data_IF_633864887855
#
_entry.id   IF_633864887855
#
_cell.length_a   1.000
_cell.length_b   1.000
_cell.length_c   1.000
_cell.angle_alpha   90.00
_cell.angle_beta   90.00
_cell.angle_gamma   90.00
#
_symmetry.space_group_name_H-M   'P 1'
#
loop_
_entity.id
_entity.type
_entity.pdbx_description
1 polymer ?
#
# COMPACT_ATOMS: atom_id res chain seq x y z
N UNK A 1 5.48 7.82 -16.11
CA UNK A 1 4.40 7.66 -16.03
C UNK A 1 3.89 7.24 -14.58
N UNK A 2 3.11 8.61 -14.12
CA UNK A 2 2.93 8.79 -12.83
C UNK A 2 1.27 7.92 -12.89
N UNK A 3 1.00 7.30 -11.15
CA UNK A 3 -0.36 6.28 -11.24
C UNK A 3 -1.39 7.38 -11.29
N UNK A 4 -1.18 8.65 -11.93
CA UNK A 4 -2.07 9.04 -12.49
C UNK A 4 -3.55 8.53 -12.95
N UNK A 5 -2.91 7.31 -14.13
CA UNK A 5 -3.84 6.89 -14.99
C UNK A 5 -4.41 6.06 -14.74
N UNK A 6 -4.73 5.54 -13.53
CA UNK A 6 -5.38 4.11 -12.87
C UNK A 6 -6.68 4.63 -12.65
N UNK A 7 -6.94 5.85 -11.93
CA UNK A 7 -8.14 6.75 -11.94
C UNK A 7 -8.79 7.62 -12.11
N UNK A 8 -8.93 8.06 -13.45
CA UNK A 8 -9.52 9.55 -13.91
C UNK A 8 -10.40 9.71 -13.70
N UNK A 9 -11.91 8.45 -14.13
CA UNK A 9 -13.32 8.47 -14.32
C UNK A 9 -14.04 6.94 -13.26
N UNK A 10 -14.10 6.72 -12.03
CA UNK A 10 -14.62 6.11 -11.73
C UNK A 10 -15.99 7.17 -11.08
N UNK A 11 -17.18 7.19 -11.20
CA UNK A 11 -18.37 8.23 -10.97
C UNK A 11 -18.23 7.95 -9.30
N UNK A 12 -17.26 8.71 -8.54
CA UNK A 12 -17.81 9.33 -7.33
C UNK A 12 -18.95 9.47 -6.49
N UNK A 13 -19.25 8.10 -6.23
CA UNK A 13 -20.37 8.21 -5.17
C UNK A 13 -20.58 8.58 -4.31
N UNK A 14 -21.78 9.88 -3.76
CA UNK A 14 -21.74 10.86 -2.71
C UNK A 14 -21.61 9.72 -1.37
N UNK A 15 -21.94 8.80 -1.38
CA UNK A 15 -22.52 8.03 0.07
C UNK A 15 -21.01 7.51 0.38
N UNK A 16 -19.77 7.58 -0.45
CA UNK A 16 -18.51 6.72 -0.21
C UNK A 16 -17.58 7.45 0.73
N UNK A 17 -17.24 7.05 1.83
CA UNK A 17 -16.00 7.47 2.14
C UNK A 17 -14.68 7.64 1.83
N UNK A 18 -14.50 8.29 1.08
CA UNK A 18 -12.41 8.41 1.08
C UNK A 18 -12.00 9.05 2.15
N UNK A 19 -10.79 8.81 2.36
CA UNK A 19 -10.29 9.88 2.75
C UNK A 19 -9.67 11.07 1.94
N UNK A 20 -9.74 12.53 2.77
CA UNK A 20 -9.26 13.85 2.77
C UNK A 20 -7.96 13.60 2.00
N UNK A 21 -7.39 13.71 0.22
CA UNK A 21 -6.40 14.16 -0.19
C UNK A 21 -5.98 15.08 -0.16
N UNK A 22 -4.97 16.09 0.76
CA UNK A 22 -4.84 17.43 0.31
C UNK A 22 -4.27 17.52 -0.96
N UNK A 23 -4.74 18.60 -1.52
CA UNK A 23 -4.45 18.72 -2.96
C UNK A 23 -3.06 18.84 -3.32
N UNK A 24 -1.95 19.39 -2.38
CA UNK A 24 -0.84 19.79 -2.45
C UNK A 24 0.06 18.92 -1.21
N UNK A 25 0.80 17.78 -2.03
CA UNK A 25 2.38 17.42 -1.74
C UNK A 25 3.04 18.46 -1.63
N UNK A 26 2.65 19.73 -0.65
CA UNK A 26 3.98 20.86 -0.42
C UNK A 26 5.14 19.86 -0.01
N UNK A 27 6.45 19.90 -0.51
CA UNK A 27 7.53 19.61 -0.17
C UNK A 27 7.60 20.55 1.52
N UNK A 28 7.98 19.66 2.66
CA UNK A 28 8.12 20.17 3.54
C UNK A 28 8.62 21.32 3.78
N UNK A 29 8.27 22.75 4.49
CA UNK A 29 9.44 23.65 4.04
C UNK A 29 10.42 23.70 5.17
N UNK A 30 11.27 24.12 5.29
CA UNK A 30 13.23 24.30 5.31
C UNK A 30 12.73 23.97 7.09
N UNK A 31 11.93 24.66 7.70
CA UNK A 31 12.25 24.33 9.41
C UNK A 31 11.68 23.47 9.60
N UNK A 32 11.32 22.38 8.99
CA UNK A 32 10.80 20.74 9.19
C UNK A 32 12.27 19.74 9.40
N UNK A 33 13.39 20.60 8.93
CA UNK A 33 14.69 19.16 8.94
C UNK A 33 16.34 20.24 9.65
N UNK A 34 16.82 19.53 10.34
CA UNK A 34 17.90 19.79 11.28
C UNK A 34 19.02 19.23 9.98
N UNK A 35 19.18 20.49 9.02
CA UNK A 35 20.57 20.43 8.06
C UNK A 35 21.43 20.14 8.60
N UNK A 36 22.06 20.68 9.76
CA UNK A 36 23.62 20.26 10.42
C UNK A 36 23.89 18.89 10.90
N UNK A 37 22.63 18.05 10.86
CA UNK A 37 22.50 16.67 11.02
C UNK A 37 23.18 16.03 9.98
N UNK A 38 22.75 16.22 8.70
CA UNK A 38 23.15 16.11 7.31
C UNK A 38 24.55 16.12 6.99
N UNK A 39 25.67 15.17 8.21
CA UNK A 39 27.06 15.43 7.86
C UNK A 39 27.37 13.65 7.13
N UNK A 40 28.19 13.49 6.60
CA UNK A 40 29.32 12.37 6.00
C UNK A 40 29.05 11.30 7.44
N UNK A 41 29.88 11.51 9.07
CA UNK A 41 29.81 11.03 10.05
C UNK A 41 28.36 10.47 10.70
N UNK A 42 28.32 11.35 10.45
CA UNK A 42 26.25 10.37 10.68
C UNK A 42 25.35 10.09 10.08
N UNK A 43 25.56 10.15 8.88
CA UNK A 43 24.98 9.08 7.14
C UNK A 43 25.44 7.65 7.48
N UNK A 44 27.07 7.66 8.05
CA UNK A 44 27.75 6.41 8.04
C UNK A 44 27.09 6.08 9.39
N UNK A 45 27.16 6.35 10.13
CA UNK A 45 26.83 5.59 11.79
C UNK A 45 25.16 5.39 11.61
N UNK A 46 24.32 5.93 10.92
CA UNK A 46 23.15 5.76 10.58
C UNK A 46 23.16 4.25 9.61
N UNK A 47 23.85 4.13 8.59
CA UNK A 47 23.69 3.03 8.13
C UNK A 47 24.65 1.84 8.86
N UNK A 48 25.11 2.56 9.69
CA UNK A 48 26.22 1.31 10.75
C UNK A 48 24.72 0.83 11.44
N UNK A 49 24.29 1.33 12.02
CA UNK A 49 22.99 1.28 12.68
C UNK A 49 21.95 0.14 12.46
N UNK A 50 21.78 -0.15 11.21
CA UNK A 50 20.87 -0.74 10.53
C UNK A 50 19.38 -0.52 10.69
N UNK A 51 18.89 0.74 10.75
CA UNK A 51 17.49 1.36 11.35
C UNK A 51 16.39 0.25 10.05
N UNK A 52 16.58 -0.06 9.42
CA UNK A 52 15.62 -0.79 8.45
C UNK A 52 15.30 -2.39 9.04
N UNK A 53 15.94 -2.48 9.71
CA UNK A 53 15.66 -3.68 10.42
C UNK A 53 14.57 -3.86 11.52
N UNK A 54 14.09 -2.35 11.77
CA UNK A 54 12.67 -2.25 12.81
C UNK A 54 11.59 -2.67 11.73
N UNK A 55 11.44 -2.95 10.53
CA UNK A 55 10.39 -3.19 9.70
C UNK A 55 10.60 -4.43 8.85
N UNK A 56 11.30 -5.56 9.79
CA UNK A 56 11.38 -6.85 9.58
C UNK A 56 10.04 -7.46 9.55
N UNK A 57 9.36 -7.80 9.16
CA UNK A 57 8.50 -9.02 9.42
C UNK A 57 8.54 -9.93 9.55
N UNK A 58 8.70 -10.04 11.32
CA UNK A 58 9.18 -11.93 11.77
C UNK A 58 7.94 -12.61 12.07
N UNK A 59 6.73 -12.26 12.17
CA UNK A 59 5.75 -12.65 12.17
C UNK A 59 5.52 -14.00 11.20
N UNK A 60 4.75 -15.17 11.68
CA UNK A 60 4.49 -16.18 10.40
C UNK A 60 3.85 -15.47 9.79
N UNK A 61 3.33 -15.56 8.83
CA UNK A 61 2.41 -15.11 7.59
C UNK A 61 0.73 -15.67 8.01
N UNK A 62 0.17 -14.50 8.37
CA UNK A 62 -1.35 -14.92 8.54
C UNK A 62 -2.46 -15.52 7.32
N UNK A 63 -1.32 -15.27 6.11
CA UNK A 63 -2.53 -15.78 4.90
C UNK A 63 -1.44 -16.23 4.07
N UNK A 64 -1.85 -17.35 3.10
CA UNK A 64 -1.67 -18.32 2.27
C UNK A 64 -0.87 -19.15 2.36
N UNK A 65 -1.38 -20.47 2.28
CA UNK A 65 -0.32 -21.46 1.95
C UNK A 65 0.59 -21.45 1.26
N UNK A 66 2.24 -21.71 1.64
CA UNK A 66 3.33 -21.82 0.50
C UNK A 66 2.76 -22.43 -0.91
N UNK A 67 1.90 -23.47 -1.05
CA UNK A 67 1.91 -24.47 -1.73
C UNK A 67 0.46 -24.14 -2.54
N UNK A 68 0.01 -22.98 -2.84
CA UNK A 68 -1.51 -22.86 -3.93
C UNK A 68 -1.37 -22.91 -4.97
N UNK A 69 0.20 -23.44 -5.84
CA UNK A 69 0.69 -23.54 -7.16
C UNK A 69 0.47 -22.00 -7.88
N UNK A 70 0.22 -22.52 -9.16
CA UNK A 70 0.00 -20.99 -10.57
C UNK A 70 0.47 -20.01 -9.67
N UNK A 71 -0.05 -19.04 -10.47
CA UNK A 71 0.02 -17.64 -10.90
C UNK A 71 0.39 -16.73 -9.12
N UNK A 72 -0.79 -17.43 -8.43
CA UNK A 72 -0.79 -16.90 -6.82
C UNK A 72 0.59 -17.60 -5.74
N UNK A 73 1.26 -18.62 -6.46
CA UNK A 73 2.00 -19.03 -5.47
C UNK A 73 3.72 -18.11 -6.01
N UNK A 74 4.02 -18.29 -7.51
CA UNK A 74 4.75 -17.05 -8.09
C UNK A 74 4.94 -16.09 -7.16
N UNK A 75 3.77 -15.29 -7.05
CA UNK A 75 3.50 -14.21 -6.50
C UNK A 75 3.88 -14.29 -5.21
N UNK A 76 3.52 -15.35 -4.30
CA UNK A 76 3.80 -15.28 -3.18
C UNK A 76 5.81 -15.89 -2.36
N UNK A 77 6.11 -16.35 -3.34
CA UNK A 77 7.28 -16.02 -3.25
C UNK A 77 8.06 -14.71 -3.18
N UNK A 78 7.93 -14.36 -4.96
CA UNK A 78 8.00 -12.81 -5.01
C UNK A 78 8.17 -12.33 -4.36
N UNK A 79 6.84 -12.47 -3.40
CA UNK A 79 6.90 -10.68 -2.44
C UNK A 79 7.62 -11.77 -0.80
N UNK A 80 7.82 -12.52 -0.70
CA UNK A 80 8.69 -13.58 0.73
C UNK A 80 10.16 -12.47 0.05
N UNK A 81 10.62 -12.44 -1.19
CA UNK A 81 12.26 -12.66 -1.86
C UNK A 81 11.85 -10.81 -1.39
N UNK A 82 11.59 -10.24 -2.15
CA UNK A 82 11.06 -8.86 -1.94
C UNK A 82 11.08 -8.09 -0.30
N UNK A 83 10.49 -8.71 0.36
CA UNK A 83 10.61 -8.96 1.30
C UNK A 83 11.93 -8.49 2.46
N UNK A 84 12.63 -9.91 2.02
CA UNK A 84 13.41 -10.04 2.44
C UNK A 84 15.13 -8.88 1.80
N UNK A 85 14.41 -8.72 0.81
CA UNK A 85 16.21 -8.01 -0.34
C UNK A 85 15.38 -6.59 -0.17
N UNK A 86 14.73 -6.31 -0.05
CA UNK A 86 14.14 -4.54 0.10
C UNK A 86 13.70 -3.93 1.64
N UNK A 87 14.47 -4.22 2.42
CA UNK A 87 14.24 -3.22 3.38
C UNK A 87 14.97 -2.29 3.69
N UNK A 88 15.69 -1.90 3.14
CA UNK A 88 16.96 -0.78 2.91
C UNK A 88 15.81 0.25 2.12
N UNK A 89 15.81 -0.25 0.95
CA UNK A 89 14.73 0.77 0.23
C UNK A 89 13.38 1.20 0.74
N UNK A 90 12.47 0.03 0.95
CA UNK A 90 11.35 0.36 1.97
C UNK A 90 11.43 1.15 2.78
N UNK A 91 12.19 1.10 3.81
CA UNK A 91 12.90 1.91 5.45
C UNK A 91 13.24 3.39 4.29
N UNK A 92 14.21 3.50 3.39
CA UNK A 92 14.60 4.84 2.49
C UNK A 92 13.82 5.15 1.93
N UNK A 93 11.96 4.55 1.50
CA UNK A 93 11.25 5.52 0.91
C UNK A 93 9.70 6.30 1.70
N UNK A 94 10.10 6.32 3.02
CA UNK A 94 9.01 6.85 3.91
C UNK A 94 10.04 7.84 4.86
N UNK A 95 11.47 7.45 4.56
CA UNK A 95 12.14 8.89 5.16
C UNK A 95 12.89 9.38 3.97
N UNK A 96 12.39 10.83 4.46
CA UNK A 96 12.88 11.98 3.35
C UNK A 96 14.34 12.61 3.73
N UNK A 97 15.34 12.69 3.08
CA UNK A 97 17.05 12.84 3.32
C UNK A 97 17.14 13.75 2.42
N UNK A 98 16.91 14.93 2.99
CA UNK A 98 17.05 16.19 1.92
C UNK A 98 18.73 16.95 1.90
N UNK A 99 19.58 16.21 0.76
CA UNK A 99 20.83 16.25 0.98
C UNK A 99 20.78 17.60 -0.50
N UNK A 100 21.51 18.93 -0.32
CA UNK A 100 21.47 19.97 -1.05
C UNK A 100 23.00 20.04 -1.75
N UNK A 101 22.67 20.90 -2.76
CA UNK A 101 24.27 20.68 -3.52
C UNK A 101 25.45 21.29 -2.67
N UNK A 102 25.22 22.15 -1.87
CA UNK A 102 25.98 22.79 -0.74
C UNK A 102 27.05 21.61 0.34
N UNK A 103 25.87 20.56 0.47
CA UNK A 103 26.34 19.70 1.48
C UNK A 103 27.26 18.84 0.71
N UNK A 104 26.58 18.40 -0.32
CA UNK A 104 27.87 17.46 -1.49
C UNK A 104 28.90 18.05 -1.77
N UNK A 105 28.75 19.72 -1.89
CA UNK A 105 30.69 20.57 -1.93
C UNK A 105 31.29 20.05 -0.92
N UNK A 106 30.53 19.98 0.26
CA UNK A 106 31.57 20.01 1.56
C UNK A 106 31.87 18.67 1.92
N UNK A 107 30.70 17.84 1.49
CA UNK A 107 31.37 15.87 1.60
C UNK A 107 30.55 15.01 0.43
N UNK A 108 31.55 14.96 -1.14
CA UNK A 108 31.61 13.81 -2.07
C UNK A 108 30.44 12.75 -1.77
N UNK A 109 30.77 12.27 -0.81
CA UNK A 109 30.44 11.36 -0.11
C UNK A 109 29.08 11.43 -0.03
N UNK A 110 28.53 12.15 0.68
CA UNK A 110 27.08 12.69 0.32
C UNK A 110 26.32 12.90 -0.78
N UNK A 111 26.97 13.08 -2.12
CA UNK A 111 26.57 12.76 -3.51
C UNK A 111 26.28 11.61 -3.89
N UNK A 112 27.34 10.81 -3.52
CA UNK A 112 27.57 9.34 -3.91
C UNK A 112 26.41 8.48 -3.19
N UNK A 113 25.92 8.71 -1.46
CA UNK A 113 24.90 8.50 -1.04
C UNK A 113 23.94 8.53 -1.72
N UNK A 114 23.19 9.99 -1.69
CA UNK A 114 22.05 10.24 -2.56
C UNK A 114 21.94 9.45 -3.61
N UNK A 115 22.79 9.16 -4.69
CA UNK A 115 22.39 8.32 -5.53
C UNK A 115 22.54 7.22 -5.38
N UNK A 116 22.80 6.32 -4.61
CA UNK A 116 23.21 4.81 -3.89
C UNK A 116 21.28 4.58 -3.59
N UNK A 117 21.21 5.53 -2.92
CA UNK A 117 19.70 5.43 -2.05
C UNK A 117 18.86 5.82 -3.32
N UNK A 118 18.28 6.52 -4.41
CA UNK A 118 17.90 6.95 -5.25
C UNK A 118 17.69 5.38 -6.71
N UNK A 119 18.98 5.06 -6.34
CA UNK A 119 19.05 3.74 -7.19
C UNK A 119 18.65 2.67 -7.17
N UNK A 120 18.59 2.50 -5.52
CA UNK A 120 17.90 1.28 -4.36
C UNK A 120 16.44 1.25 -4.47
N UNK A 121 16.19 2.79 -3.91
CA UNK A 121 14.54 3.13 -4.54
C UNK A 121 14.09 2.72 -5.56
N UNK A 122 14.84 2.94 -7.01
CA UNK A 122 14.13 2.95 -7.88
C UNK A 122 14.43 1.40 -8.76
N UNK A 123 15.06 0.54 -7.97
CA UNK A 123 15.12 -0.70 -8.23
C UNK A 123 14.06 -1.54 -7.39
N UNK A 124 13.86 -1.12 -6.57
CA UNK A 124 12.72 -1.97 -5.56
C UNK A 124 11.64 -1.66 -6.11
N UNK A 125 11.49 -0.35 -7.37
CA UNK A 125 9.76 -0.07 -7.08
C UNK A 125 9.88 -0.85 -8.80
N UNK A 126 10.68 -0.76 -9.17
CA UNK A 126 10.83 -1.87 -10.65
C UNK A 126 10.15 -2.91 -10.45
N UNK A 127 11.02 -3.46 -9.37
CA UNK A 127 10.91 -5.09 -8.93
C UNK A 127 9.18 -5.34 -7.98
N UNK A 128 8.50 -4.23 -7.31
CA UNK A 128 7.16 -4.21 -6.63
C UNK A 128 6.74 -4.06 -8.11
N UNK A 129 6.45 -3.13 -9.27
CA UNK A 129 5.59 -3.24 -10.68
C UNK A 129 5.48 -4.57 -10.89
N UNK A 130 7.01 -5.18 -11.33
CA UNK A 130 6.58 -6.98 -11.82
C UNK A 130 6.09 -7.62 -10.97
N UNK A 131 6.18 -7.75 -9.68
CA UNK A 131 5.43 -8.61 -8.75
C UNK A 131 3.68 -8.32 -8.41
N UNK A 132 3.76 -6.70 -8.98
CA UNK A 132 2.20 -6.28 -8.89
C UNK A 132 1.04 -7.07 -10.48
N UNK A 133 2.22 -7.21 -11.13
CA UNK A 133 1.61 -7.48 -12.81
C UNK A 133 1.44 -9.27 -12.35
N UNK A 134 2.26 -9.51 -11.45
CA UNK A 134 1.83 -10.98 -11.59
C UNK A 134 1.26 -11.52 -10.45
N UNK A 135 0.49 -10.51 -9.39
CA UNK A 135 -0.32 -10.48 -8.27
C UNK A 135 -1.39 -10.17 -9.56
N UNK A 136 -1.94 -9.10 -10.28
CA UNK A 136 -3.08 -8.99 -10.94
C UNK A 136 -3.19 -10.12 -12.18
N UNK A 137 -2.39 -10.51 -12.26
CA UNK A 137 -3.13 -11.60 -13.01
C UNK A 137 -2.85 -12.99 -12.34
N UNK A 138 -2.88 -13.37 -11.52
CA UNK A 138 -3.14 -14.12 -9.99
C UNK A 138 -4.39 -13.62 -9.96
N UNK A 139 -4.84 -12.62 -9.38
CA UNK A 139 -6.46 -12.48 -9.01
C UNK A 139 -7.25 -12.69 -10.18
N UNK A 140 -6.68 -12.09 -11.54
CA UNK A 140 -7.69 -12.43 -12.57
C UNK A 140 -7.59 -14.17 -12.64
N UNK A 141 -6.59 -15.01 -12.54
CA UNK A 141 -6.91 -16.06 -12.56
C UNK A 141 -7.85 -16.97 -11.34
N UNK A 142 -7.63 -16.54 -10.21
CA UNK A 142 -8.24 -16.97 -8.65
C UNK A 142 -9.75 -16.60 -8.81
N UNK A 143 -10.08 -15.12 -8.75
CA UNK A 143 -11.70 -15.02 -9.00
C UNK A 143 -11.75 -13.73 -9.43
N UNK A 144 -10.65 -12.42 -9.78
CA UNK A 144 -11.36 -11.27 -9.87
C UNK A 144 -11.46 -10.45 -11.43
N UNK A 145 -12.19 -11.70 -12.51
CA UNK A 145 -12.47 -11.65 -13.83
C UNK A 145 -13.81 -11.40 -13.89
N UNK A 146 -14.38 -10.18 -14.34
CA UNK A 146 -15.50 -9.77 -14.76
C UNK A 146 -16.07 -10.72 -15.44
N UNK A 147 -17.24 -11.74 -15.55
CA UNK A 147 -17.45 -13.07 -15.46
C UNK A 147 -17.27 -14.82 -15.08
N UNK A 148 -16.34 -14.01 -14.15
CA UNK A 148 -16.27 -15.36 -13.38
C UNK A 148 -16.63 -16.71 -13.35
N UNK A 149 -18.09 -15.98 -12.94
CA UNK A 149 -19.69 -16.64 -12.31
C UNK A 149 -19.80 -17.16 -13.78
N UNK A 150 -20.56 -16.34 -14.72
CA UNK A 150 -20.87 -16.86 -16.09
C UNK A 150 -19.70 -17.53 -16.47
N UNK A 151 -18.63 -17.99 -16.10
CA UNK A 151 -17.72 -18.47 -17.20
C UNK A 151 -17.91 -19.93 -16.49
N UNK A 152 -17.52 -19.82 -15.47
CA UNK A 152 -17.95 -21.04 -14.27
C UNK A 152 -19.06 -21.89 -14.60
N UNK A 153 -20.42 -21.28 -14.96
CA UNK A 153 -21.64 -21.80 -15.16
C UNK A 153 -21.49 -22.64 -16.82
N UNK A 154 -20.77 -21.60 -17.05
CA UNK A 154 -20.54 -22.31 -18.60
C UNK A 154 -19.38 -23.36 -19.00
N UNK A 155 -18.50 -23.79 -17.94
CA UNK A 155 -18.15 -24.50 -17.56
C UNK A 155 -18.45 -26.48 -17.21
N UNK A 156 -19.18 -25.64 -16.38
CA UNK A 156 -20.20 -26.92 -15.70
C UNK A 156 -21.84 -27.73 -16.59
N UNK A 157 -22.11 -26.13 -17.24
CA UNK A 157 -23.05 -26.59 -18.40
C UNK A 157 -22.45 -26.07 -19.58
N UNK A 158 -21.95 -26.64 -20.93
CA UNK A 158 -21.80 -25.70 -22.17
C UNK A 158 -22.60 -25.41 -22.67
N UNK A 159 -23.81 -26.00 -23.08
CA UNK A 159 -25.52 -25.60 -23.44
C UNK A 159 -25.93 -24.67 -22.79
N UNK A 160 -25.26 -24.02 -21.54
CA UNK A 160 -26.06 -22.62 -20.74
C UNK A 160 -25.86 -21.42 -21.64
N UNK A 161 -24.69 -21.28 -22.07
CA UNK A 161 -24.02 -20.03 -23.09
C UNK A 161 -24.35 -18.60 -22.56
N UNK A 162 -24.62 -18.83 -21.05
CA UNK A 162 -24.09 -17.26 -20.23
C UNK A 162 -23.14 -16.40 -20.94
N UNK A 163 -23.99 -15.15 -21.46
CA UNK A 163 -22.68 -14.30 -22.24
C UNK A 163 -22.34 -13.99 -20.72
N UNK A 164 -20.76 -13.39 -21.39
CA UNK A 164 -19.91 -12.69 -20.42
C UNK A 164 -20.16 -10.93 -20.29
N UNK A 165 -19.99 -10.89 -19.20
CA UNK A 165 -20.54 -9.37 -18.86
C UNK A 165 -19.45 -8.13 -19.12
N UNK A 166 -19.91 -7.49 -19.51
CA UNK A 166 -19.25 -6.27 -20.70
C UNK A 166 -18.65 -5.10 -20.04
N UNK A 167 -19.24 -4.80 -18.59
CA UNK A 167 -18.35 -3.51 -17.88
C UNK A 167 -18.58 -4.21 -16.03
N UNK A 168 -17.99 -3.57 -15.42
CA UNK A 168 -17.93 -3.45 -14.19
C UNK A 168 -19.05 -3.75 -13.08
N UNK A 169 -19.83 -3.46 -13.59
CA UNK A 169 -21.19 -3.07 -13.33
C UNK A 169 -22.38 -4.53 -13.34
N UNK A 170 -22.20 -4.75 -14.34
CA UNK A 170 -22.89 -6.24 -15.05
C UNK A 170 -21.74 -7.48 -13.79
N UNK A 171 -20.58 -7.36 -13.87
CA UNK A 171 -19.95 -8.21 -13.00
C UNK A 171 -20.00 -8.06 -11.64
N UNK A 172 -20.39 -6.96 -10.87
CA UNK A 172 -20.96 -6.92 -9.35
C UNK A 172 -22.02 -7.70 -9.49
N UNK A 173 -23.06 -7.20 -10.11
CA UNK A 173 -24.46 -7.47 -10.26
C UNK A 173 -24.43 -9.36 -10.28
N UNK A 174 -23.81 -9.52 -11.07
CA UNK A 174 -23.30 -11.56 -11.09
C UNK A 174 -22.77 -11.85 -9.68
N UNK A 175 -21.79 -11.20 -9.04
CA UNK A 175 -20.80 -11.64 -8.30
C UNK A 175 -21.57 -11.21 -7.16
N UNK A 176 -22.84 -10.42 -7.06
CA UNK A 176 -23.77 -10.31 -5.83
C UNK A 176 -25.04 -11.41 -6.15
N UNK A 177 -25.49 -11.84 -7.36
CA UNK A 177 -26.61 -12.48 -7.08
C UNK A 177 -25.82 -14.39 -7.10
N UNK A 178 -24.57 -14.65 -7.46
CA UNK A 178 -23.99 -15.22 -6.86
C UNK A 178 -23.85 -16.05 -5.04
N UNK A 179 -23.85 -14.84 -4.91
CA UNK A 179 -23.33 -14.77 -2.92
C UNK A 179 -24.12 -13.61 -2.40
N UNK A 180 -25.17 -14.03 -2.11
CA UNK A 180 -26.18 -12.65 -1.22
C UNK A 180 -25.90 -12.33 0.01
N UNK A 181 -24.48 -13.27 -0.03
CA UNK A 181 -24.37 -12.76 2.09
C UNK A 181 -23.15 -11.65 2.06
N UNK A 182 -22.24 -11.47 0.79
CA UNK A 182 -21.37 -10.12 0.57
C UNK A 182 -22.36 -8.82 0.38
N UNK A 183 -23.70 -8.81 0.24
CA UNK A 183 -24.83 -7.60 0.16
C UNK A 183 -25.58 -7.87 1.45
N UNK A 184 -25.64 -8.41 2.21
CA UNK A 184 -26.28 -8.43 3.51
C UNK A 184 -26.34 -6.97 4.55
N UNK A 185 -25.18 -6.67 4.19
CA UNK A 185 -25.60 -5.39 4.89
C UNK A 185 -25.33 -3.92 4.16
N UNK A 186 -24.81 -3.90 2.95
CA UNK A 186 -24.87 -2.97 1.83
C UNK A 186 -26.16 -1.95 1.57
N UNK A 187 -27.18 -2.56 1.70
CA UNK A 187 -28.65 -2.02 1.37
C UNK A 187 -28.91 -0.97 2.53
N UNK A 188 -29.08 -1.36 3.86
CA UNK A 188 -29.57 -1.04 4.93
C UNK A 188 -27.71 -1.27 5.72
N UNK A 189 -27.04 -0.03 5.94
CA UNK A 189 -26.09 0.13 6.27
C UNK A 189 -26.43 0.04 7.68
N UNK A 190 -27.68 0.70 8.37
CA UNK A 190 -28.22 0.44 9.62
C UNK A 190 -27.83 -0.82 10.44
N UNK A 191 -28.05 -2.13 9.68
CA UNK A 191 -27.91 -3.36 9.99
C UNK A 191 -26.92 -3.70 9.98
N UNK A 192 -25.30 -3.26 9.64
CA UNK A 192 -24.24 -3.70 9.38
C UNK A 192 -23.84 -3.77 10.80
N UNK A 193 -23.25 -5.01 11.51
CA UNK A 193 -23.07 -5.25 13.06
C UNK A 193 -21.76 -4.41 13.29
N UNK A 194 -20.96 -3.46 12.68
CA UNK A 194 -19.97 -2.78 13.13
C UNK A 194 -20.69 -1.26 13.30
N UNK A 195 -21.87 -1.15 12.94
CA UNK A 195 -22.44 0.05 13.77
C UNK A 195 -23.42 -0.23 14.97
N UNK A 196 -23.39 -1.69 15.57
CA UNK A 196 -23.56 -1.68 16.36
C UNK A 196 -22.84 -2.02 17.28
N UNK A 197 -21.63 -1.90 16.95
CA UNK A 197 -20.23 -2.07 17.84
C UNK A 197 -20.39 -0.62 19.16
N UNK A 198 -20.14 -0.69 20.17
CA UNK A 198 -19.87 0.80 20.76
C UNK A 198 -18.75 1.63 20.33
N UNK A 199 -18.19 2.21 19.61
CA UNK A 199 -17.09 2.89 19.07
C UNK A 199 -17.10 3.70 20.18
N UNK A 200 -15.02 3.42 20.53
CA UNK A 200 -14.02 3.61 21.45
C UNK A 200 -14.36 5.20 20.86
N UNK A 201 -15.22 6.03 21.85
CA UNK A 201 -15.25 7.63 22.07
C UNK A 201 -13.94 8.05 22.65
N UNK A 202 -13.72 7.18 22.72
CA UNK A 202 -11.94 8.46 23.80
C UNK A 202 -10.64 8.13 23.06
N UNK A 203 -10.84 7.34 21.83
CA UNK A 203 -9.14 6.59 22.16
C UNK A 203 -7.98 7.60 20.75
N UNK A 204 -8.37 8.80 20.76
CA UNK A 204 -7.96 9.53 19.75
C UNK A 204 -7.94 11.39 20.37
N UNK A 205 -8.59 11.33 21.62
CA UNK A 205 -8.33 13.00 22.29
C UNK A 205 -8.12 12.52 23.87
N UNK A 206 -7.12 12.72 24.43
CA UNK A 206 -6.43 12.83 26.15
C UNK A 206 -5.55 12.94 26.42
N UNK A 207 -4.50 13.37 25.62
CA UNK A 207 -3.03 13.97 26.30
C UNK A 207 -3.21 15.45 26.81
N UNK A 208 -3.62 15.53 28.34
CA UNK A 208 -3.17 16.64 28.87
C UNK A 208 -1.91 16.81 29.35
N UNK A 209 -1.67 17.62 28.36
CA UNK A 209 -0.22 18.49 28.80
C UNK A 209 -0.60 19.22 30.02
N UNK A 210 0.56 18.78 31.45
CA UNK A 210 0.47 19.82 32.20
C UNK A 210 1.05 20.41 32.07
N UNK A 211 0.39 21.83 32.47
CA UNK A 211 1.06 23.21 32.51
C UNK A 211 2.30 23.17 33.44
N UNK A 212 2.83 24.16 33.63
CA UNK A 212 4.13 24.13 34.75
C UNK A 212 3.53 25.14 35.64
N UNK A 213 3.65 25.21 36.44
CA UNK A 213 3.60 26.03 37.50
C UNK A 213 3.51 27.46 37.43
N UNK A 214 3.20 28.22 37.78
CA UNK A 214 3.18 29.93 37.35
C UNK A 214 4.66 29.99 38.81
N UNK A 215 5.14 30.49 38.17
CA UNK A 215 6.26 31.30 39.63
C UNK A 215 5.91 32.43 39.93
N UNK A 216 6.03 32.13 41.46
CA UNK A 216 5.79 33.36 42.11
C UNK A 216 7.01 33.83 42.44
#
# INVERSE_FOLDING_TARGET
MTVNFLFPILPFRPDWIFPHRPTIYTSPTAPAFCGHLITEANGKALQAAEPWRVIRNTLPPISFEADVGGRLGIFVRQYRDFEASELIACWESTHKFPITAAMIAQSPWLGSFAKQRNNRRSHAGNRWKRMLLTLIQAMIEVAWYPGIEARRANLADPQLNRREPTDLLETLAEADTADPWRNHYRDRTADHPARHLPRLDRKLFGLQVAQPPASS
#
